data_IF_263539416076
#
_entry.id   IF_263539416076
#
_cell.length_a   1.000
_cell.length_b   1.000
_cell.length_c   1.000
_cell.angle_alpha   90.00
_cell.angle_beta   90.00
_cell.angle_gamma   90.00
#
_symmetry.space_group_name_H-M   'P 1'
#
loop_
_entity.id
_entity.type
_entity.pdbx_description
1 polymer ?
#
# COMPACT_ATOMS: atom_id res chain seq x y z
N UNK A 1 -26.90 -10.69 -3.75
CA UNK A 1 -25.78 -10.29 -2.91
C UNK A 1 -24.10 -10.47 -3.35
N UNK A 2 -24.26 -11.54 -4.15
CA UNK A 2 -22.82 -12.10 -4.48
C UNK A 2 -22.40 -11.16 -6.21
N UNK A 3 -23.37 -10.49 -6.53
CA UNK A 3 -22.77 -9.16 -7.68
C UNK A 3 -21.96 -8.27 -6.73
N UNK A 4 -22.82 -7.76 -6.12
CA UNK A 4 -22.29 -6.34 -5.21
C UNK A 4 -20.97 -6.70 -4.37
N UNK A 5 -20.49 -7.84 -3.82
CA UNK A 5 -19.39 -7.77 -3.33
C UNK A 5 -18.57 -8.05 -4.19
N UNK A 6 -18.26 -8.50 -5.35
CA UNK A 6 -17.36 -8.45 -6.70
C UNK A 6 -17.32 -7.38 -6.88
N UNK A 7 -18.28 -6.73 -7.24
CA UNK A 7 -17.93 -5.26 -7.72
C UNK A 7 -17.47 -4.36 -6.65
N UNK A 8 -17.40 -4.30 -5.02
CA UNK A 8 -16.58 -4.13 -4.28
C UNK A 8 -14.99 -4.48 -4.61
N UNK A 9 -14.60 -5.44 -4.26
CA UNK A 9 -13.79 -5.90 -5.03
C UNK A 9 -12.46 -5.04 -5.95
N UNK A 10 -13.81 -4.82 -7.17
CA UNK A 10 -12.82 -4.62 -8.25
C UNK A 10 -12.63 -3.28 -8.13
N UNK A 11 -13.61 -2.54 -7.36
CA UNK A 11 -13.56 -1.16 -7.12
C UNK A 11 -12.14 -0.38 -5.83
N UNK A 12 -12.19 -1.96 -4.68
CA UNK A 12 -10.70 -1.55 -4.65
C UNK A 12 -9.72 -1.70 -4.71
N UNK A 13 -9.61 -2.70 -5.95
CA UNK A 13 -8.45 -2.83 -6.80
C UNK A 13 -8.32 -1.11 -7.48
N UNK A 14 -9.36 -1.24 -8.23
CA UNK A 14 -9.29 0.59 -8.70
C UNK A 14 -8.34 1.31 -8.48
N UNK A 15 -9.05 1.98 -7.07
CA UNK A 15 -8.51 2.39 -5.84
C UNK A 15 -7.04 1.99 -5.65
N UNK A 16 -6.67 0.97 -5.56
CA UNK A 16 -5.41 0.87 -5.11
C UNK A 16 -4.43 1.22 -6.45
N UNK A 17 -4.63 0.78 -7.46
CA UNK A 17 -4.02 1.36 -8.84
C UNK A 17 -4.16 2.92 -8.95
N UNK A 18 -5.26 3.50 -8.42
CA UNK A 18 -5.06 5.07 -8.93
C UNK A 18 -4.82 5.81 -7.38
N UNK A 19 -4.01 5.07 -6.64
CA UNK A 19 -3.40 5.58 -5.68
C UNK A 19 -1.84 5.37 -5.98
N UNK A 20 -1.53 4.10 -6.12
CA UNK A 20 -0.13 3.81 -6.79
C UNK A 20 0.20 4.93 -8.65
N UNK A 21 -1.07 5.22 -8.89
CA UNK A 21 -0.63 5.52 -10.34
C UNK A 21 -0.38 6.90 -9.83
N UNK A 22 -1.08 7.51 -8.69
CA UNK A 22 -1.15 9.08 -8.82
C UNK A 22 0.37 9.39 -7.86
N UNK A 23 1.16 8.07 -6.58
CA UNK A 23 2.32 8.35 -6.12
C UNK A 23 3.41 8.44 -7.12
N UNK A 24 3.46 7.64 -8.39
CA UNK A 24 4.33 7.96 -9.04
C UNK A 24 4.20 9.44 -9.98
N UNK A 25 2.90 9.37 -10.45
CA UNK A 25 2.62 10.59 -11.09
C UNK A 25 2.81 11.90 -11.03
N UNK A 26 2.93 12.10 -9.84
CA UNK A 26 3.75 13.25 -8.79
C UNK A 26 5.20 13.85 -9.21
N UNK A 27 6.06 12.80 -9.80
CA UNK A 27 7.31 13.18 -10.53
C UNK A 27 8.01 13.24 -9.40
N UNK A 28 7.72 13.80 -8.27
CA UNK A 28 8.65 14.04 -6.70
C UNK A 28 7.89 13.04 -5.58
N UNK A 29 8.61 13.18 -4.74
CA UNK A 29 8.18 12.64 -3.50
C UNK A 29 7.52 14.16 -2.19
N UNK A 30 6.36 14.11 -2.03
CA UNK A 30 5.65 14.98 -1.26
C UNK A 30 5.22 14.62 0.01
N UNK A 31 4.36 15.36 0.67
CA UNK A 31 3.95 14.80 1.76
C UNK A 31 2.60 13.91 1.62
N UNK A 32 1.52 14.25 0.40
CA UNK A 32 0.52 13.84 0.71
C UNK A 32 0.89 12.30 -0.85
N UNK A 33 2.02 12.26 -1.45
CA UNK A 33 2.54 11.28 -2.58
C UNK A 33 3.92 11.13 -1.85
N UNK A 34 4.11 10.32 -0.89
CA UNK A 34 5.43 10.70 -0.66
C UNK A 34 6.58 9.41 -1.12
N UNK A 35 6.18 8.36 -2.28
CA UNK A 35 6.30 7.85 -3.58
C UNK A 35 6.51 6.30 -3.02
N UNK A 36 5.60 5.40 -2.72
CA UNK A 36 5.63 4.17 -2.25
C UNK A 36 7.08 3.65 -3.27
N UNK A 37 8.18 3.09 -2.43
CA UNK A 37 9.12 2.05 -3.37
C UNK A 37 8.67 0.83 -3.85
N UNK A 38 7.26 0.33 -2.50
CA UNK A 38 6.75 -0.83 -3.67
C UNK A 38 6.04 -0.73 -4.99
N UNK A 39 5.80 0.30 -5.56
CA UNK A 39 5.46 0.56 -6.50
C UNK A 39 6.78 1.32 -7.74
N UNK A 40 7.51 2.20 -6.94
CA UNK A 40 8.65 2.43 -7.46
C UNK A 40 9.43 2.06 -7.98
N UNK A 41 9.99 1.09 -6.91
CA UNK A 41 11.07 0.40 -7.39
C UNK A 41 10.56 -0.68 -8.35
N UNK A 42 9.82 -1.46 -9.07
CA UNK A 42 9.56 -1.87 -10.09
C UNK A 42 9.64 -1.36 -11.87
N UNK A 43 9.25 -0.10 -11.07
CA UNK A 43 9.21 0.81 -12.58
C UNK A 43 10.36 1.09 -12.88
N UNK A 44 11.60 1.62 -11.58
CA UNK A 44 13.14 1.54 -11.82
C UNK A 44 13.30 0.32 -12.38
N UNK A 45 13.43 -0.86 -12.21
CA UNK A 45 13.74 -1.92 -12.56
C UNK A 45 13.49 -2.41 -13.85
N UNK A 46 12.51 -2.12 -14.31
CA UNK A 46 11.54 -2.26 -15.71
C UNK A 46 11.90 -1.22 -16.82
N UNK A 47 12.31 -0.05 -16.32
CA UNK A 47 13.29 1.19 -17.32
C UNK A 47 14.33 0.25 -17.16
N UNK A 48 15.64 0.37 -16.27
CA UNK A 48 17.14 -0.01 -16.18
C UNK A 48 17.44 -1.03 -16.42
N UNK A 49 16.94 -2.10 -16.28
CA UNK A 49 17.24 -3.53 -16.54
C UNK A 49 16.88 -4.03 -17.49
N UNK A 50 15.31 -4.23 -17.95
CA UNK A 50 14.89 -4.53 -19.41
C UNK A 50 14.33 -3.79 -20.22
N UNK A 51 14.53 -2.25 -19.89
CA UNK A 51 14.91 -1.68 -21.28
C UNK A 51 13.08 -1.20 -21.54
N UNK A 52 12.44 -0.96 -20.76
CA UNK A 52 10.81 -1.06 -21.03
C UNK A 52 10.96 0.05 -21.21
N UNK A 53 10.02 0.87 -22.36
CA UNK A 53 9.66 2.29 -22.24
C UNK A 53 8.62 2.96 -20.94
N UNK A 54 8.93 4.41 -20.77
CA UNK A 54 8.11 4.81 -19.62
C UNK A 54 7.24 4.34 -19.35
N UNK A 55 6.19 4.52 -20.12
CA UNK A 55 4.56 4.09 -20.21
C UNK A 55 4.41 2.74 -19.62
N UNK A 56 4.86 1.86 -20.47
CA UNK A 56 5.52 0.48 -20.07
C UNK A 56 5.32 -0.19 -18.53
N UNK A 57 6.34 0.62 -18.47
CA UNK A 57 7.21 0.43 -16.86
C UNK A 57 6.03 0.65 -15.58
N UNK A 58 5.50 2.00 -15.62
CA UNK A 58 4.77 2.47 -15.04
C UNK A 58 3.27 1.56 -15.03
N UNK A 59 2.79 1.47 -16.09
CA UNK A 59 1.82 0.40 -16.10
C UNK A 59 1.81 -1.00 -15.53
N UNK A 60 2.91 -1.75 -15.51
CA UNK A 60 3.42 -2.77 -14.52
C UNK A 60 3.38 -2.59 -13.22
N UNK A 61 4.50 -1.72 -13.19
CA UNK A 61 4.67 -1.34 -11.60
C UNK A 61 4.02 -0.40 -10.86
N UNK A 62 2.83 0.46 -11.38
CA UNK A 62 1.20 0.55 -10.46
C UNK A 62 0.64 -0.38 -10.66
N UNK A 63 0.12 -1.81 -11.56
CA UNK A 63 -0.63 -2.65 -11.40
C UNK A 63 0.20 -3.57 -10.09
N UNK A 64 1.30 -3.79 -9.95
CA UNK A 64 1.92 -4.91 -9.24
C UNK A 64 0.60 -4.60 -7.81
N UNK A 65 0.55 -3.76 -6.92
CA UNK A 65 -0.08 -4.03 -5.87
C UNK A 65 -1.60 -4.31 -5.77
N UNK A 66 -2.15 -3.36 -6.88
CA UNK A 66 -3.51 -3.97 -6.99
C UNK A 66 -4.17 -5.48 -7.60
N UNK A 67 -2.98 -6.00 -8.69
CA UNK A 67 -2.91 -7.38 -8.76
C UNK A 67 -2.38 -8.79 -7.65
N UNK A 68 -1.96 -7.81 -6.58
CA UNK A 68 -1.41 -8.94 -5.23
C UNK A 68 -2.68 -8.58 -4.40
N UNK A 69 -3.73 -7.84 -4.72
CA UNK A 69 -4.99 -7.18 -3.59
C UNK A 69 -5.49 -8.24 -3.96
N UNK A 70 -5.78 -8.11 -5.74
CA UNK A 70 -6.93 -9.77 -5.76
C UNK A 70 -6.86 -10.50 -5.77
N UNK A 71 -5.60 -11.39 -5.80
CA UNK A 71 -4.91 -12.08 -5.58
C UNK A 71 -4.86 -13.25 -4.24
N UNK A 72 -4.77 -11.81 -2.92
CA UNK A 72 -4.81 -12.11 -1.64
C UNK A 72 -5.86 -12.57 -1.23
N UNK A 73 -7.23 -11.47 -1.53
CA UNK A 73 -8.23 -11.50 -1.09
C UNK A 73 -9.46 -12.64 -1.34
N UNK A 74 -8.49 -13.72 -1.86
CA UNK A 74 -9.09 -14.90 -2.26
C UNK A 74 -10.00 -15.84 -0.94
N UNK A 75 -9.92 -15.14 0.23
CA UNK A 75 -11.31 -15.55 1.07
C UNK A 75 -12.50 -14.65 1.11
N UNK A 76 -12.28 -13.06 0.53
CA UNK A 76 -13.39 -12.37 0.24
C UNK A 76 -14.23 -12.83 -0.66
N UNK A 77 -13.71 -13.59 -2.15
CA UNK A 77 -14.30 -13.94 -3.57
C UNK A 77 -14.97 -14.78 -2.93
N UNK A 78 -15.17 -16.21 -1.61
CA UNK A 78 -15.36 -16.82 -1.17
C UNK A 78 -16.60 -16.28 -0.21
N UNK A 79 -16.24 -15.56 -0.02
CA UNK A 79 -18.03 -14.46 0.85
C UNK A 79 -17.49 -14.36 2.24
N UNK A 80 -15.79 -15.28 2.76
CA UNK A 80 -15.61 -15.19 4.35
C UNK A 80 -15.27 -13.43 4.21
N UNK A 81 -16.33 -13.50 5.88
CA UNK A 81 -16.50 -12.54 6.73
C UNK A 81 -15.27 -12.28 7.66
N UNK A 82 -14.00 -13.05 8.10
CA UNK A 82 -13.00 -13.01 8.85
C UNK A 82 -12.38 -12.95 8.37
N UNK A 83 -11.45 -11.93 8.98
CA UNK A 83 -10.17 -11.75 8.58
C UNK A 83 -9.16 -12.75 8.96
N UNK A 84 -8.81 -13.39 7.54
CA UNK A 84 -7.51 -14.44 7.94
C UNK A 84 -6.18 -14.15 8.28
N UNK A 85 -5.76 -15.19 9.23
CA UNK A 85 -4.56 -14.82 9.96
C UNK A 85 -3.04 -14.21 8.51
N UNK A 86 -3.39 -14.72 7.75
CA UNK A 86 -1.90 -14.34 6.82
C UNK A 86 -2.41 -13.19 6.67
N UNK A 87 -3.34 -12.51 6.73
CA UNK A 87 -3.74 -11.22 6.60
C UNK A 87 -3.15 -10.00 7.45
N UNK A 88 -3.62 -10.46 9.34
CA UNK A 88 -3.12 -9.74 9.62
C UNK A 88 -1.58 -10.36 10.13
N UNK A 89 -0.52 -11.26 9.78
CA UNK A 89 0.50 -11.28 9.73
C UNK A 89 1.54 -10.79 8.75
N UNK A 90 0.50 -10.21 7.58
CA UNK A 90 0.85 -9.46 6.38
C UNK A 90 1.30 -8.11 6.91
N UNK A 91 0.25 -7.78 7.79
CA UNK A 91 0.19 -6.12 8.13
C UNK A 91 1.45 -6.13 9.48
N UNK A 92 1.50 -6.84 10.16
CA UNK A 92 2.64 -6.82 11.43
C UNK A 92 4.63 -7.04 10.55
N UNK A 93 4.17 -7.76 9.56
CA UNK A 93 5.46 -7.87 8.49
C UNK A 93 5.62 -6.60 8.01
N UNK A 94 4.80 -5.61 6.94
CA UNK A 94 4.54 -4.78 6.58
C UNK A 94 5.52 -3.71 7.30
N UNK A 95 4.43 -3.21 8.73
CA UNK A 95 4.46 -2.46 9.70
C UNK A 95 6.39 -3.13 10.25
N UNK A 96 6.16 -3.70 10.47
CA UNK A 96 7.86 -4.26 10.86
C UNK A 96 9.22 -3.30 10.15
N UNK A 97 8.50 -4.42 8.73
CA UNK A 97 9.62 -3.34 7.42
C UNK A 97 9.76 -2.52 7.32
N UNK A 98 8.56 -1.40 7.12
CA UNK A 98 8.49 0.00 7.21
C UNK A 98 9.34 0.73 8.63
N UNK A 99 9.01 -0.11 9.42
CA UNK A 99 10.04 0.75 10.66
C UNK A 99 12.02 0.30 10.69
N UNK A 100 11.91 -0.41 10.01
CA UNK A 100 13.31 -1.31 9.46
C UNK A 100 13.79 -0.30 8.14
N UNK A 101 12.87 -0.01 7.54
CA UNK A 101 13.03 1.00 6.10
C UNK A 101 13.30 2.49 6.57
N UNK A 102 12.63 3.00 7.62
CA UNK A 102 12.65 4.08 8.59
C UNK A 102 14.08 4.34 9.02
N UNK A 103 14.38 3.46 9.69
CA UNK A 103 15.97 3.40 10.21
C UNK A 103 16.89 3.26 9.79
N UNK A 104 16.61 2.56 8.11
CA UNK A 104 17.61 2.65 7.11
C UNK A 104 18.01 3.73 6.79
N UNK A 105 16.65 4.24 5.48
CA UNK A 105 17.14 5.49 5.04
C UNK A 105 16.53 6.76 5.49
N UNK A 106 16.08 7.04 7.37
CA UNK A 106 15.87 8.26 7.89
C UNK A 106 16.43 9.22 7.27
N UNK A 107 17.73 8.74 8.13
CA UNK A 107 18.97 10.13 8.06
C UNK A 107 18.94 10.68 6.57
N UNK A 108 18.88 10.31 5.69
CA UNK A 108 19.36 10.44 4.42
C UNK A 108 17.64 11.18 3.79
N UNK A 109 16.81 10.62 4.16
CA UNK A 109 15.37 11.35 4.24
C UNK A 109 14.97 12.74 4.87
N UNK A 110 15.70 12.69 6.23
CA UNK A 110 15.46 13.76 6.96
C UNK A 110 16.50 15.04 5.92
N UNK A 111 17.87 15.24 5.47
CA UNK A 111 18.41 15.33 4.96
C UNK A 111 18.24 15.94 3.25
N UNK A 112 17.67 15.45 2.71
CA UNK A 112 17.19 16.19 1.05
C UNK A 112 15.51 16.61 1.13
N UNK A 113 14.58 15.84 2.23
CA UNK A 113 13.50 16.15 2.06
C UNK A 113 12.65 16.83 3.33
N UNK A 114 13.73 17.01 4.31
CA UNK A 114 13.37 17.91 5.54
C UNK A 114 12.31 16.83 6.78
N UNK A 115 12.85 17.30 8.05
CA UNK A 115 12.59 16.88 9.06
C UNK A 115 10.68 16.30 8.59
N UNK A 116 9.72 17.63 8.43
CA UNK A 116 8.67 18.09 8.52
C UNK A 116 8.31 16.74 7.60
N UNK A 117 8.52 16.94 6.37
CA UNK A 117 8.12 15.92 5.56
C UNK A 117 8.18 14.13 6.25
N UNK A 118 9.29 13.74 6.62
CA UNK A 118 9.67 12.48 7.46
C UNK A 118 8.96 12.22 8.20
N UNK A 119 8.48 13.49 8.94
CA UNK A 119 7.48 13.31 10.31
C UNK A 119 6.36 12.95 9.55
N UNK A 120 5.86 13.85 9.10
CA UNK A 120 4.29 13.88 8.42
C UNK A 120 3.90 12.29 7.99
N UNK A 121 5.00 11.83 6.92
CA UNK A 121 5.13 10.51 6.42
C UNK A 121 4.83 9.26 7.42
N UNK A 122 5.55 9.65 8.53
CA UNK A 122 5.59 8.22 9.36
C UNK A 122 4.37 8.79 10.57
N UNK A 123 3.26 10.28 10.88
CA UNK A 123 2.72 10.05 11.08
C UNK A 123 1.25 9.34 9.85
N UNK A 124 1.34 9.65 8.87
CA UNK A 124 0.62 8.77 8.22
C UNK A 124 0.84 7.29 8.36
N UNK A 125 2.10 6.56 8.07
CA UNK A 125 1.99 4.96 8.56
C UNK A 125 1.58 4.46 9.88
N UNK A 126 2.21 5.68 11.27
CA UNK A 126 1.25 4.91 12.48
C UNK A 126 -0.32 5.17 12.31
N UNK A 127 -0.80 6.25 11.87
CA UNK A 127 -2.37 6.41 11.72
C UNK A 127 -2.96 5.48 10.99
N UNK A 128 -2.22 4.89 9.47
CA UNK A 128 -2.87 3.55 9.27
C UNK A 128 -2.63 2.51 9.76
N UNK A 129 -1.75 2.18 10.39
CA UNK A 129 -1.16 0.85 11.14
C UNK A 129 -2.20 1.17 12.27
N UNK A 130 -2.85 1.70 13.10
CA UNK A 130 -4.03 2.14 14.14
C UNK A 130 -4.85 1.97 13.51
N UNK A 131 -5.54 2.55 12.60
CA UNK A 131 -6.69 1.87 11.43
C UNK A 131 -6.61 0.37 11.38
N UNK A 132 -6.03 0.05 10.69
CA UNK A 132 -6.21 -1.82 10.55
C UNK A 132 -5.94 -2.17 11.77
N UNK A 133 -4.91 -2.18 13.04
CA UNK A 133 -5.30 -2.11 14.07
C UNK A 133 -6.72 -2.55 14.73
N UNK A 134 -7.45 -1.29 14.52
CA UNK A 134 -8.76 -1.15 14.87
C UNK A 134 -9.91 -1.89 14.35
N UNK A 135 -9.37 -2.04 12.82
CA UNK A 135 -10.41 -2.61 12.11
C UNK A 135 -10.50 -4.26 12.59
N UNK A 136 -9.49 -4.42 12.46
CA UNK A 136 -8.96 -6.11 13.14
C UNK A 136 -9.86 -6.52 14.57
N UNK A 137 -9.82 -5.60 14.85
CA UNK A 137 -10.52 -5.34 16.39
C UNK A 137 -12.16 -5.68 16.23
N UNK A 138 -12.49 -4.73 15.45
CA UNK A 138 -13.68 -4.75 15.08
C UNK A 138 -14.14 -6.01 14.64
N UNK A 139 -13.60 -6.82 13.44
CA UNK A 139 -13.98 -7.79 12.57
C UNK A 139 -13.80 -8.78 13.41
N UNK A 140 -12.62 -9.01 14.76
CA UNK A 140 -12.93 -10.04 15.50
C UNK A 140 -13.95 -10.08 16.55
N UNK A 141 -14.42 -9.31 17.32
CA UNK A 141 -15.59 -8.87 18.04
C UNK A 141 -16.46 -9.30 17.03
N UNK A 142 -17.12 -8.53 15.82
CA UNK A 142 -18.13 -9.32 14.70
C UNK A 142 -17.53 -9.56 13.62
N UNK A 143 -17.51 -10.73 12.90
CA UNK A 143 -17.03 -10.78 11.75
C UNK A 143 -18.12 -10.54 11.05
N UNK A 144 -17.40 -9.62 10.22
CA UNK A 144 -18.54 -8.41 8.60
C UNK A 144 -17.68 -8.52 7.64
N UNK A 145 -18.44 -8.85 6.69
CA UNK A 145 -17.54 -8.64 5.21
C UNK A 145 -16.69 -7.65 4.70
N UNK A 146 -18.11 -6.67 5.20
CA UNK A 146 -17.10 -5.22 4.95
C UNK A 146 -16.16 -4.51 5.76
N UNK A 147 -15.97 -4.87 6.90
CA UNK A 147 -14.90 -4.47 8.28
C UNK A 147 -14.07 -5.58 7.34
N UNK A 148 -13.57 -6.78 7.05
CA UNK A 148 -13.07 -7.40 6.66
C UNK A 148 -12.25 -7.10 5.45
N UNK A 149 -13.41 -6.58 4.10
CA UNK A 149 -12.92 -5.71 3.04
C UNK A 149 -12.09 -4.25 3.09
N UNK A 150 -12.95 -3.55 3.70
CA UNK A 150 -11.74 -2.47 4.29
C UNK A 150 -10.59 -2.78 4.78
N UNK A 151 -10.43 -3.76 5.74
CA UNK A 151 -9.08 -4.14 6.30
C UNK A 151 -8.23 -4.64 4.90
N UNK A 152 -8.25 -4.95 3.68
CA UNK A 152 -7.60 -5.41 3.12
C UNK A 152 -7.60 -4.52 2.21
N UNK A 153 -8.35 -3.38 1.62
CA UNK A 153 -8.31 -2.33 1.34
C UNK A 153 -7.09 -1.05 1.59
N UNK A 154 -7.18 -1.22 2.99
CA UNK A 154 -6.63 -0.18 3.79
C UNK A 154 -4.94 -0.75 3.62
N UNK A 155 -5.27 -1.91 3.71
CA UNK A 155 -3.43 -2.72 3.66
C UNK A 155 -2.81 -2.24 2.75
N UNK A 156 -3.92 -2.98 1.32
CA UNK A 156 -2.60 -2.76 0.22
C UNK A 156 -3.14 -1.35 -0.48
N UNK A 157 -3.88 -0.25 0.30
CA UNK A 157 -3.37 1.31 -0.16
C UNK A 157 -2.52 2.02 0.54
N UNK A 158 -2.17 1.51 1.65
CA UNK A 158 -1.00 1.45 2.66
C UNK A 158 0.30 1.39 1.95
N UNK A 159 0.28 0.09 1.29
CA UNK A 159 1.14 -0.55 1.11
C UNK A 159 1.60 0.32 -0.79
N UNK A 160 0.35 0.24 -2.14
CA UNK A 160 0.71 0.97 -2.53
C UNK A 160 0.84 2.81 -2.63
N UNK A 161 1.12 3.24 -1.43
CA UNK A 161 0.92 4.79 -0.85
C UNK A 161 2.46 5.18 -0.25
N UNK A 162 1.95 4.40 1.00
CA UNK A 162 3.07 5.40 1.69
C UNK A 162 3.87 4.12 3.31
N UNK A 163 3.46 2.99 2.70
CA UNK A 163 4.66 1.86 3.64
C UNK A 163 5.79 1.61 3.28
N UNK A 164 6.23 2.47 2.50
CA UNK A 164 7.62 2.26 2.18
C UNK A 164 7.77 3.85 1.75
N UNK A 165 7.74 4.32 2.05
CA UNK A 165 8.37 6.05 1.06
C UNK A 165 9.76 6.17 0.78
N UNK A 166 9.52 6.50 -0.53
CA UNK A 166 11.14 7.45 -0.89
C UNK A 166 11.64 8.28 -0.34
N UNK A 167 12.64 8.13 0.45
CA UNK A 167 13.50 8.87 1.17
C UNK A 167 14.98 9.32 0.75
N UNK A 168 14.80 9.06 -0.77
CA UNK A 168 16.12 9.12 -1.52
C UNK A 168 16.27 10.49 -1.87
N UNK A 169 17.74 10.80 -2.44
CA UNK A 169 18.00 12.11 -3.51
C UNK A 169 16.95 11.87 -4.48
N UNK A 170 16.51 13.19 -4.92
CA UNK A 170 15.41 13.68 -6.38
C UNK A 170 16.18 14.04 -7.29
#
# INVERSE_FOLDING_TARGET
MLSTHRAFLLSGAVLIWLVSYLSIAAAAPYVGAPFSMAVFAPVAIGLNNFGLSLPVAVMLGTALVPVAFLLWSGSLWRGEAAIPRRSSNLAIVIFALSVLWLMWVGQGGVQVQGLFHVIMVQGYNVFIASLLLLLYRINRAGPGLRTSLAYHWLLFAWVGWCAFPWLGPV
#
